data_IF_293495092700
#
_entry.id   IF_293495092700
#
_cell.length_a   1.000
_cell.length_b   1.000
_cell.length_c   1.000
_cell.angle_alpha   90.00
_cell.angle_beta   90.00
_cell.angle_gamma   90.00
#
_symmetry.space_group_name_H-M   'P 1'
#
loop_
_entity.id
_entity.type
_entity.pdbx_description
1 polymer ?
#
# COMPACT_ATOMS: atom_id res chain seq x y z
N UNK A 1 -50.82 -11.12 -16.99
CA UNK A 1 -49.37 -11.20 -16.96
C UNK A 1 -48.82 -10.23 -15.77
N UNK A 2 -48.21 -10.31 -14.87
CA UNK A 2 -47.85 -9.01 -14.25
C UNK A 2 -46.83 -10.12 -13.25
N UNK A 3 -45.43 -9.75 -13.23
CA UNK A 3 -44.06 -10.48 -12.21
C UNK A 3 -44.41 -9.16 -11.24
N UNK A 4 -44.78 -9.37 -10.03
CA UNK A 4 -44.37 -8.64 -8.88
C UNK A 4 -42.86 -8.71 -8.28
N UNK A 5 -41.86 -7.88 -8.33
CA UNK A 5 -40.81 -8.07 -8.27
C UNK A 5 -40.92 -7.98 -6.58
N UNK A 6 -40.85 -8.77 -5.67
CA UNK A 6 -40.45 -8.73 -4.52
C UNK A 6 -39.24 -7.98 -4.04
N UNK A 7 -39.54 -6.94 -3.23
CA UNK A 7 -38.51 -6.27 -2.91
C UNK A 7 -38.15 -7.17 -1.57
N UNK A 8 -37.10 -7.36 -1.11
CA UNK A 8 -36.92 -8.09 0.01
C UNK A 8 -36.56 -7.13 1.07
N UNK A 9 -37.18 -6.26 2.06
CA UNK A 9 -36.80 -5.27 3.16
C UNK A 9 -36.37 -6.33 4.27
N UNK A 10 -34.75 -6.13 4.03
CA UNK A 10 -34.03 -6.45 5.41
C UNK A 10 -34.57 -6.20 6.45
N UNK A 11 -34.76 -6.53 8.06
CA UNK A 11 -35.15 -6.03 9.09
C UNK A 11 -34.24 -5.32 9.77
N UNK A 12 -33.95 -4.36 10.18
CA UNK A 12 -32.92 -3.26 10.80
C UNK A 12 -32.33 -3.77 12.05
N UNK A 13 -32.73 -4.93 12.87
CA UNK A 13 -32.44 -5.99 13.52
C UNK A 13 -31.46 -6.96 13.02
N UNK A 14 -31.59 -7.15 11.68
CA UNK A 14 -30.50 -8.30 11.45
C UNK A 14 -29.34 -7.69 11.14
N UNK A 15 -29.40 -6.57 10.69
CA UNK A 15 -27.70 -6.03 11.34
C UNK A 15 -27.24 -5.62 11.87
N UNK A 16 -27.94 -5.55 13.25
CA UNK A 16 -27.75 -5.67 14.40
C UNK A 16 -26.98 -6.67 15.03
N UNK A 17 -27.87 -7.87 14.72
CA UNK A 17 -27.44 -9.28 15.10
C UNK A 17 -26.08 -9.75 14.31
N UNK A 18 -25.62 -9.32 13.34
CA UNK A 18 -24.65 -9.80 12.58
C UNK A 18 -23.43 -9.02 13.24
N UNK A 19 -23.74 -7.59 13.82
CA UNK A 19 -22.57 -6.97 14.54
C UNK A 19 -22.35 -7.33 15.99
N UNK A 20 -23.19 -7.90 16.43
CA UNK A 20 -22.92 -8.13 17.98
C UNK A 20 -22.15 -9.79 17.92
N UNK A 21 -22.77 -10.21 16.73
CA UNK A 21 -21.80 -12.22 16.77
C UNK A 21 -20.29 -11.62 16.16
N UNK A 22 -19.92 -10.74 15.68
CA UNK A 22 -18.55 -10.43 14.93
C UNK A 22 -17.91 -9.70 16.59
N UNK A 23 -18.85 -9.27 17.28
CA UNK A 23 -18.07 -8.91 18.85
C UNK A 23 -17.49 -9.79 19.87
N UNK A 24 -18.19 -11.35 19.50
CA UNK A 24 -17.37 -12.22 20.15
C UNK A 24 -16.66 -13.20 19.92
N UNK A 25 -15.83 -13.17 18.75
CA UNK A 25 -14.68 -13.59 18.67
C UNK A 25 -13.72 -13.20 19.42
N UNK A 26 -13.43 -13.89 20.44
CA UNK A 26 -12.12 -13.60 21.69
C UNK A 26 -10.75 -13.34 20.91
N UNK A 27 -10.75 -12.11 20.53
CA UNK A 27 -9.34 -11.77 19.69
C UNK A 27 -7.83 -12.22 20.86
N UNK A 28 -6.96 -12.70 20.09
CA UNK A 28 -5.61 -13.11 20.96
C UNK A 28 -4.91 -12.03 20.62
N UNK A 29 -5.33 -11.23 21.67
CA UNK A 29 -4.08 -9.65 21.64
C UNK A 29 -2.58 -9.34 21.85
N UNK A 30 -1.89 -9.17 20.78
CA UNK A 30 -0.39 -8.68 21.72
C UNK A 30 -0.88 -7.98 22.52
N UNK A 31 0.25 -7.88 23.60
CA UNK A 31 0.36 -6.79 24.75
C UNK A 31 0.29 -5.42 24.30
N UNK A 32 1.17 -5.21 23.74
CA UNK A 32 1.73 -3.60 23.68
C UNK A 32 1.84 -3.55 22.04
N UNK A 33 1.59 -2.08 21.95
CA UNK A 33 1.76 -1.41 20.43
C UNK A 33 2.88 -1.30 19.60
N UNK A 34 3.12 -2.29 18.41
CA UNK A 34 4.09 -2.10 17.69
C UNK A 34 3.98 -0.94 16.73
N UNK A 35 5.07 -0.35 16.32
CA UNK A 35 5.46 0.71 15.49
C UNK A 35 6.91 1.00 14.82
N UNK A 36 6.84 0.31 13.52
CA UNK A 36 8.35 0.57 12.61
C UNK A 36 8.14 1.75 11.30
N UNK A 37 8.58 2.93 11.67
CA UNK A 37 9.00 3.70 10.72
C UNK A 37 10.37 3.27 9.78
N UNK A 38 10.19 3.59 8.82
CA UNK A 38 11.04 3.14 7.38
C UNK A 38 11.03 4.58 6.56
N UNK A 39 12.06 4.39 5.93
CA UNK A 39 12.37 5.28 4.75
C UNK A 39 13.44 4.86 4.27
N UNK A 40 13.68 5.87 2.89
CA UNK A 40 14.54 5.61 1.84
C UNK A 40 14.96 7.31 1.15
N UNK A 41 15.99 7.08 0.84
CA UNK A 41 16.21 9.07 0.21
C UNK A 41 17.09 8.13 -1.00
N UNK A 42 16.68 8.79 -1.95
CA UNK A 42 17.72 8.42 -3.28
C UNK A 42 18.08 9.58 -3.87
N UNK A 43 19.02 9.58 -4.09
CA UNK A 43 20.03 10.40 -5.28
C UNK A 43 20.57 9.90 -6.52
N UNK A 44 20.76 10.72 -7.25
CA UNK A 44 21.93 10.21 -8.41
C UNK A 44 22.54 11.08 -8.96
N UNK A 45 24.01 10.72 -8.98
CA UNK A 45 25.18 11.26 -9.63
C UNK A 45 25.64 10.85 -11.17
N UNK A 46 25.26 11.97 -12.46
CA UNK A 46 25.85 11.83 -13.37
C UNK A 46 26.82 12.18 -14.18
N UNK A 47 27.69 11.51 -14.58
CA UNK A 47 29.28 12.29 -15.32
C UNK A 47 29.42 11.19 -16.89
N UNK A 48 28.95 11.88 -17.80
CA UNK A 48 28.77 12.11 -19.32
C UNK A 48 30.13 12.28 -20.15
N UNK A 49 30.84 11.58 -20.17
CA UNK A 49 31.86 11.76 -21.00
C UNK A 49 31.79 12.75 -22.47
N UNK A 50 30.32 12.34 -22.39
CA UNK A 50 30.41 13.85 -24.09
C UNK A 50 29.71 14.43 -23.78
N UNK A 51 29.88 15.40 -22.99
CA UNK A 51 29.27 15.98 -22.71
C UNK A 51 30.19 17.39 -22.00
N UNK A 52 30.53 18.01 -23.03
CA UNK A 52 31.72 19.09 -22.48
C UNK A 52 31.08 20.14 -21.26
N UNK A 53 30.20 20.44 -20.98
CA UNK A 53 29.17 20.85 -20.02
C UNK A 53 29.31 20.26 -19.24
N UNK A 54 29.26 19.24 -18.69
CA UNK A 54 29.37 17.63 -17.51
C UNK A 54 30.48 18.01 -17.04
N UNK A 55 31.89 17.46 -18.00
CA UNK A 55 32.87 17.34 -17.64
C UNK A 55 33.22 18.71 -17.09
N UNK A 56 33.20 20.03 -17.47
CA UNK A 56 33.57 21.33 -16.98
C UNK A 56 33.06 21.64 -15.94
N UNK A 57 31.72 21.12 -15.24
CA UNK A 57 31.39 21.20 -13.98
C UNK A 57 31.08 20.16 -13.11
N UNK A 58 31.95 18.94 -13.59
CA UNK A 58 31.96 18.08 -12.54
C UNK A 58 31.10 16.78 -12.57
N UNK A 59 30.27 16.90 -13.47
CA UNK A 59 28.86 16.17 -13.25
C UNK A 59 27.37 16.72 -12.51
N UNK A 60 26.73 15.80 -13.01
CA UNK A 60 25.32 16.32 -12.41
C UNK A 60 24.59 15.23 -11.34
N UNK A 61 24.36 16.18 -10.21
CA UNK A 61 23.75 15.76 -9.01
C UNK A 61 22.15 15.99 -8.62
N UNK A 62 21.58 15.09 -9.03
CA UNK A 62 19.83 15.14 -9.29
C UNK A 62 19.11 14.19 -7.91
N UNK A 63 18.32 15.00 -7.12
CA UNK A 63 17.38 14.61 -6.23
C UNK A 63 16.31 13.50 -7.17
N UNK A 64 16.05 12.41 -6.61
CA UNK A 64 15.36 11.65 -6.84
C UNK A 64 14.15 10.91 -6.15
N UNK A 65 14.06 10.76 -5.42
CA UNK A 65 12.62 10.20 -4.37
C UNK A 65 13.05 9.77 -3.06
N UNK A 66 12.45 10.88 -2.27
CA UNK A 66 11.85 10.24 -0.90
C UNK A 66 11.27 9.31 -0.44
N UNK A 67 11.29 8.33 0.36
CA UNK A 67 10.06 7.62 1.20
C UNK A 67 10.38 7.78 2.41
N UNK A 68 8.98 7.50 2.69
CA UNK A 68 8.73 7.30 4.25
C UNK A 68 7.52 6.36 4.16
N UNK A 69 7.84 5.67 5.53
CA UNK A 69 6.49 4.26 5.56
C UNK A 69 6.77 4.09 7.08
N UNK A 70 5.39 3.34 7.41
CA UNK A 70 4.77 3.94 8.60
C UNK A 70 4.11 2.02 8.80
N UNK A 71 4.11 0.98 9.59
CA UNK A 71 3.91 -0.37 9.84
C UNK A 71 3.73 -0.28 11.32
N UNK A 72 2.41 -0.31 11.70
CA UNK A 72 1.60 -0.82 13.20
C UNK A 72 1.07 -1.77 13.45
N UNK A 73 0.90 -2.14 14.35
CA UNK A 73 0.49 -3.54 14.82
C UNK A 73 -0.28 -3.10 16.10
N UNK A 74 -0.94 -3.23 16.80
CA UNK A 74 -2.56 -3.50 18.07
C UNK A 74 -2.87 -4.30 17.66
N UNK A 75 -2.86 -5.45 18.84
CA UNK A 75 -4.14 -6.63 19.05
C UNK A 75 -4.40 -7.18 17.52
N UNK A 76 -5.51 -7.29 16.95
CA UNK A 76 -5.79 -7.39 15.90
C UNK A 76 -5.83 -6.44 14.59
N UNK A 77 -5.68 -5.24 15.30
CA UNK A 77 -5.65 -4.04 14.19
C UNK A 77 -4.16 -3.73 13.59
N UNK A 78 -4.22 -3.51 13.03
CA UNK A 78 -2.91 -3.42 11.93
C UNK A 78 -2.79 -2.38 10.83
N UNK A 79 -1.66 -1.58 10.60
CA UNK A 79 -1.58 -0.32 9.49
C UNK A 79 -0.62 -0.62 8.52
N UNK A 80 -0.84 0.11 7.55
CA UNK A 80 0.34 0.07 6.45
C UNK A 80 0.48 0.96 5.63
N UNK A 81 1.22 2.18 5.58
CA UNK A 81 1.58 2.94 4.63
C UNK A 81 2.55 3.02 4.68
N UNK A 82 2.53 4.17 3.17
CA UNK A 82 4.36 4.36 2.48
C UNK A 82 3.70 5.67 1.22
N UNK A 83 4.11 6.60 1.61
CA UNK A 83 4.16 7.75 1.18
C UNK A 83 6.09 7.87 0.28
N UNK A 84 5.30 8.49 -0.62
CA UNK A 84 6.62 8.65 -2.12
C UNK A 84 6.82 10.14 -2.29
N UNK A 85 7.89 10.95 -2.30
CA UNK A 85 8.02 12.29 -2.75
C UNK A 85 8.98 12.20 -3.77
N UNK A 86 8.58 12.07 -5.35
CA UNK A 86 9.69 12.40 -6.43
C UNK A 86 10.05 13.64 -6.85
N UNK A 87 10.91 13.74 -7.36
CA UNK A 87 11.91 14.71 -7.51
C UNK A 87 10.29 15.19 -9.11
N UNK A 88 10.19 16.39 -9.25
CA UNK A 88 9.36 17.61 -10.15
C UNK A 88 8.96 16.74 -11.32
N UNK A 89 10.20 16.21 -12.04
CA UNK A 89 9.86 15.65 -13.28
C UNK A 89 9.35 14.52 -13.31
N UNK A 90 9.25 13.68 -12.27
CA UNK A 90 8.57 11.92 -12.26
C UNK A 90 7.41 11.79 -11.11
N UNK A 91 6.24 13.23 -11.43
CA UNK A 91 5.42 13.36 -11.03
C UNK A 91 5.21 13.53 -9.43
N UNK A 92 6.17 13.96 -8.26
CA UNK A 92 5.94 14.96 -7.44
C UNK A 92 5.41 13.57 -6.34
N UNK A 93 4.85 14.23 -5.31
CA UNK A 93 4.33 13.57 -4.28
C UNK A 93 3.08 12.73 -4.25
N UNK A 94 3.19 11.22 -3.58
CA UNK A 94 1.68 10.44 -4.03
C UNK A 94 1.94 9.16 -2.67
N UNK A 95 0.85 9.09 -2.01
CA UNK A 95 0.88 7.74 -1.18
C UNK A 95 0.68 6.58 -2.75
N UNK A 96 1.89 6.21 -2.20
CA UNK A 96 1.91 4.75 -2.80
C UNK A 96 0.58 3.25 -2.42
N UNK A 97 0.85 3.07 -0.87
CA UNK A 97 -0.06 2.24 -0.15
C UNK A 97 -0.38 3.15 1.12
N UNK A 98 -1.48 2.66 1.25
CA UNK A 98 -2.23 3.00 3.05
C UNK A 98 -3.57 2.59 3.59
N UNK A 99 -3.46 1.31 4.03
CA UNK A 99 -4.64 0.70 4.80
C UNK A 99 -4.51 0.81 5.92
N UNK A 100 -5.66 0.31 6.83
CA UNK A 100 -5.61 -0.44 8.22
C UNK A 100 -6.44 -1.47 7.60
N UNK A 101 -6.13 -3.02 8.14
CA UNK A 101 -6.39 -4.07 8.54
C UNK A 101 -7.31 -4.75 9.88
N UNK A 102 -8.26 -5.66 10.19
CA UNK A 102 -7.89 -6.40 11.05
C UNK A 102 -8.02 -7.95 10.95
N UNK A 103 -7.77 -8.61 11.94
CA UNK A 103 -7.61 -9.75 11.97
C UNK A 103 -8.81 -10.41 12.20
N UNK A 104 -9.42 -11.52 11.89
CA UNK A 104 -10.37 -12.53 12.75
C UNK A 104 -10.02 -13.56 12.67
N UNK A 105 -8.97 -14.41 12.26
CA UNK A 105 -7.90 -15.07 12.83
C UNK A 105 -6.73 -15.21 12.29
N UNK A 106 -5.53 -16.70 12.17
CA UNK A 106 -4.57 -16.50 11.26
C UNK A 106 -4.39 -16.36 9.94
N UNK A 107 -5.76 -16.75 9.19
CA UNK A 107 -5.91 -16.67 7.64
C UNK A 107 -6.46 -15.60 7.66
N UNK A 108 -7.93 -15.13 8.13
CA UNK A 108 -8.67 -13.89 7.80
C UNK A 108 -8.34 -13.10 7.68
N UNK A 109 -8.69 -11.95 7.14
CA UNK A 109 -7.53 -10.53 7.44
C UNK A 109 -8.78 -9.71 6.54
N UNK A 110 -9.12 -8.59 7.06
CA UNK A 110 -9.59 -7.35 6.19
C UNK A 110 -9.27 -6.58 6.21
N UNK A 111 -8.86 -5.34 4.76
CA UNK A 111 -8.01 -4.51 4.53
C UNK A 111 -9.43 -3.49 3.90
N UNK A 112 -8.84 -2.02 4.77
CA UNK A 112 -9.54 -0.74 4.07
C UNK A 112 -8.69 0.37 4.28
N UNK A 113 -8.71 0.41 2.47
CA UNK A 113 -8.01 1.73 1.90
C UNK A 113 -7.50 1.61 0.51
N UNK A 114 -6.16 2.35 0.56
CA UNK A 114 -5.29 2.09 -0.62
C UNK A 114 -4.88 0.77 -0.52
N UNK A 115 -4.88 -0.31 -0.93
CA UNK A 115 -4.13 -1.24 -0.76
C UNK A 115 -3.75 -2.01 -2.76
N UNK A 116 -3.26 -2.77 -2.25
CA UNK A 116 -2.58 -3.49 -3.95
C UNK A 116 -3.68 -4.64 -4.00
N UNK A 117 -4.18 -4.62 -5.27
CA UNK A 117 -5.22 -5.88 -5.57
C UNK A 117 -4.09 -6.93 -5.93
N UNK A 118 -4.12 -8.38 -5.66
CA UNK A 118 -3.74 -9.47 -5.25
C UNK A 118 -4.02 -10.18 -6.64
N UNK A 119 -3.55 -9.23 -7.69
CA UNK A 119 -3.32 -9.81 -8.85
C UNK A 119 -2.12 -9.74 -10.03
N UNK A 120 -1.60 -10.81 -10.92
CA UNK A 120 -0.75 -10.48 -11.49
C UNK A 120 0.50 -10.84 -10.82
N UNK A 121 2.06 -10.80 -11.60
CA UNK A 121 3.31 -10.99 -11.21
C UNK A 121 3.70 -9.97 -10.27
N UNK A 122 3.64 -9.90 -9.43
CA UNK A 122 4.63 -8.61 -8.80
C UNK A 122 6.05 -7.67 -8.54
N UNK A 123 6.58 -6.48 -9.14
CA UNK A 123 7.40 -6.15 -9.04
C UNK A 123 8.82 -7.10 -8.97
N UNK A 124 9.20 -8.13 -7.68
CA UNK A 124 9.81 -8.57 -7.44
C UNK A 124 10.63 -9.91 -7.99
N UNK A 125 9.69 -10.02 -9.12
CA UNK A 125 10.06 -10.93 -10.27
C UNK A 125 10.19 -10.66 -11.30
N UNK A 126 11.40 -9.52 -11.54
CA UNK A 126 11.70 -9.21 -12.95
C UNK A 126 13.07 -8.91 -12.44
N UNK A 127 14.27 -8.45 -12.88
CA UNK A 127 15.58 -8.26 -13.05
C UNK A 127 15.96 -7.61 -13.78
N UNK A 128 15.05 -6.52 -14.21
CA UNK A 128 15.35 -4.99 -15.53
C UNK A 128 14.34 -4.18 -14.93
N UNK A 129 14.30 -2.66 -15.29
CA UNK A 129 13.90 -1.97 -15.41
C UNK A 129 12.49 -1.88 -15.90
N UNK A 130 12.24 -2.27 -16.99
CA UNK A 130 11.04 -2.38 -18.13
C UNK A 130 10.40 -3.19 -17.09
N UNK A 131 10.31 -4.54 -16.15
CA UNK A 131 9.38 -5.26 -15.69
C UNK A 131 9.40 -6.72 -16.82
N UNK A 132 8.65 -7.95 -16.68
CA UNK A 132 8.56 -8.88 -17.28
C UNK A 132 6.71 -8.41 -17.97
N UNK A 133 7.00 -9.26 -19.21
CA UNK A 133 4.98 -8.73 -19.92
C UNK A 133 4.72 -9.19 -18.75
N UNK A 134 4.53 -10.47 -18.10
CA UNK A 134 3.21 -10.34 -17.02
C UNK A 134 2.98 -9.60 -16.14
N UNK A 135 3.81 -8.63 -15.84
CA UNK A 135 3.87 -7.35 -14.98
C UNK A 135 2.28 -6.40 -15.28
N UNK A 136 2.24 -6.55 -16.99
CA UNK A 136 1.43 -5.55 -17.45
C UNK A 136 0.46 -5.57 -17.71
N UNK A 137 -0.06 -7.35 -17.19
CA UNK A 137 -1.39 -8.12 -17.17
C UNK A 137 -2.22 -7.88 -16.18
#
# INVERSE_FOLDING_TARGET
MIQKCTCLRFPSAFGLAILMFLLTLAVKAQDKPELKIGGALRFNYNLSSWKEAQKKRGGDFGYDMFRINAVAAYKEVFLNAEYRLYSQGFGGGFLKQGWVGYNFNEEDQIHVGLTQVPFGIQQYNSHNWFFNLSYYV
#
